data_IF_331761245415
#
_entry.id   IF_331761245415
#
_cell.length_a   1.000
_cell.length_b   1.000
_cell.length_c   1.000
_cell.angle_alpha   90.00
_cell.angle_beta   90.00
_cell.angle_gamma   90.00
#
_symmetry.space_group_name_H-M   'P 1'
#
loop_
_entity.id
_entity.type
_entity.pdbx_description
1 polymer ?
#
# COMPACT_ATOMS: atom_id res chain seq x y z
N UNK A 1 -46.24 6.98 -18.77
CA UNK A 1 -45.39 6.45 -17.57
C UNK A 1 -44.35 5.76 -18.32
N UNK A 2 -43.41 5.94 -17.56
CA UNK A 2 -41.85 5.05 -18.20
C UNK A 2 -41.31 4.03 -17.56
N UNK A 3 -41.45 2.79 -18.56
CA UNK A 3 -41.48 1.86 -17.56
C UNK A 3 -39.88 1.39 -17.11
N UNK A 4 -39.90 0.45 -15.75
CA UNK A 4 -38.69 0.21 -15.06
C UNK A 4 -37.87 -0.50 -16.33
N UNK A 5 -38.04 -1.75 -16.98
CA UNK A 5 -36.83 -1.48 -17.86
C UNK A 5 -36.10 -0.39 -18.63
N UNK A 6 -36.99 0.37 -19.36
CA UNK A 6 -36.39 1.50 -19.70
C UNK A 6 -35.81 2.79 -19.36
N UNK A 7 -36.31 3.00 -17.77
CA UNK A 7 -35.64 3.88 -16.89
C UNK A 7 -34.10 3.02 -16.53
N UNK A 8 -34.07 1.86 -15.87
CA UNK A 8 -33.11 0.98 -16.04
C UNK A 8 -31.63 1.44 -17.23
N UNK A 9 -32.35 1.17 -18.71
CA UNK A 9 -31.24 1.59 -19.57
C UNK A 9 -31.12 2.94 -19.65
N UNK A 10 -31.95 3.79 -19.73
CA UNK A 10 -31.32 5.30 -19.45
C UNK A 10 -30.79 5.40 -18.25
N UNK A 11 -30.78 4.83 -17.36
CA UNK A 11 -29.47 5.12 -16.00
C UNK A 11 -28.40 4.71 -16.67
N UNK A 12 -28.36 3.51 -17.46
CA UNK A 12 -27.03 2.94 -17.32
C UNK A 12 -26.44 3.26 -18.53
N UNK A 13 -26.74 3.90 -19.45
CA UNK A 13 -26.29 5.36 -19.94
C UNK A 13 -25.79 6.47 -19.87
N UNK A 14 -26.06 7.08 -18.46
CA UNK A 14 -25.76 8.15 -17.24
C UNK A 14 -24.20 7.74 -16.93
N UNK A 15 -23.36 8.72 -17.95
CA UNK A 15 -21.87 8.65 -17.37
C UNK A 15 -21.69 10.17 -16.62
N UNK A 16 -21.41 9.86 -15.41
CA UNK A 16 -20.84 10.43 -14.11
C UNK A 16 -19.62 10.92 -14.62
N UNK A 17 -19.17 12.15 -14.68
CA UNK A 17 -17.64 12.70 -14.77
C UNK A 17 -17.05 12.65 -13.41
N UNK A 18 -16.75 11.64 -12.56
CA UNK A 18 -16.23 12.02 -11.28
C UNK A 18 -14.37 12.77 -11.15
N UNK A 19 -14.59 13.91 -10.71
CA UNK A 19 -13.62 15.00 -11.04
C UNK A 19 -12.17 13.96 -9.41
N UNK A 20 -11.47 13.99 -10.08
CA UNK A 20 -10.06 13.59 -9.57
C UNK A 20 -9.45 14.15 -8.00
N UNK A 21 -8.88 14.07 -7.14
CA UNK A 21 -7.82 14.70 -5.76
C UNK A 21 -6.97 13.85 -5.75
N UNK A 22 -5.84 14.94 -4.91
CA UNK A 22 -4.68 14.04 -4.24
C UNK A 22 -5.34 14.16 -3.14
N UNK A 23 -4.40 12.89 -2.04
CA UNK A 23 -4.68 13.03 -0.74
C UNK A 23 -3.60 12.34 -0.09
N UNK A 24 -3.28 12.41 1.01
CA UNK A 24 -2.06 11.64 1.89
C UNK A 24 -2.65 10.08 1.73
N UNK A 25 -1.73 9.24 1.06
CA UNK A 25 -2.02 8.21 1.00
C UNK A 25 -2.45 6.87 1.99
N UNK A 26 -2.32 7.38 3.31
CA UNK A 26 -2.57 6.76 4.72
C UNK A 26 -4.09 6.91 4.94
N UNK A 27 -4.26 7.88 4.01
CA UNK A 27 -6.04 8.35 4.55
C UNK A 27 -7.14 7.65 3.10
N UNK A 28 -6.43 6.79 2.30
CA UNK A 28 -6.88 6.48 1.54
C UNK A 28 -7.69 5.12 1.02
N UNK A 29 -7.64 4.45 2.64
CA UNK A 29 -8.28 3.40 2.59
C UNK A 29 -10.16 3.48 1.86
N UNK A 30 -10.53 2.37 1.01
CA UNK A 30 -11.74 2.49 0.39
C UNK A 30 -11.52 3.58 -0.89
N UNK A 31 -10.66 4.30 -1.35
CA UNK A 31 -10.98 5.22 -2.08
C UNK A 31 -10.62 4.54 -3.75
N UNK A 32 -11.36 5.00 -4.19
CA UNK A 32 -10.40 4.47 -5.98
C UNK A 32 -9.56 5.16 -6.57
N UNK A 33 -8.53 4.72 -7.22
CA UNK A 33 -7.55 4.86 -7.54
C UNK A 33 -7.76 5.64 -8.99
N UNK A 34 -7.49 6.76 -9.27
CA UNK A 34 -7.64 7.77 -10.04
C UNK A 34 -6.66 7.66 -11.37
N UNK A 35 -5.22 7.09 -10.89
CA UNK A 35 -4.63 6.72 -12.11
C UNK A 35 -3.47 5.71 -11.49
N UNK A 36 -2.53 4.78 -12.50
CA UNK A 36 -1.31 3.91 -11.79
C UNK A 36 -0.78 4.41 -10.69
N UNK A 37 -0.46 3.88 -9.47
CA UNK A 37 0.86 4.44 -9.20
C UNK A 37 1.53 3.18 -8.93
N UNK A 38 2.98 4.08 -9.19
CA UNK A 38 4.17 3.40 -9.28
C UNK A 38 5.10 3.47 -8.21
N UNK A 39 5.70 2.64 -8.04
CA UNK A 39 7.17 2.54 -7.05
C UNK A 39 8.02 3.53 -7.82
N UNK A 40 8.60 4.57 -6.79
CA UNK A 40 9.75 5.27 -7.16
C UNK A 40 11.00 5.19 -6.94
N UNK A 41 11.53 4.13 -6.32
CA UNK A 41 12.76 3.62 -6.28
C UNK A 41 12.46 1.76 -6.22
N UNK A 42 13.72 1.34 -5.91
CA UNK A 42 13.94 -0.39 -5.82
C UNK A 42 13.39 -0.50 -4.03
N UNK A 43 13.01 -2.00 -3.80
CA UNK A 43 12.61 -1.97 -2.20
C UNK A 43 12.93 -3.91 -2.37
N UNK A 44 14.05 -4.56 -1.82
CA UNK A 44 14.37 -3.27 -0.76
C UNK A 44 15.33 -2.37 -1.65
N UNK A 45 16.00 -1.47 -1.07
CA UNK A 45 17.33 -0.24 -1.54
C UNK A 45 18.47 -0.73 -1.78
N UNK A 46 18.99 -1.86 -1.61
CA UNK A 46 20.65 -2.37 -1.70
C UNK A 46 19.96 -4.02 -1.56
N UNK A 47 21.20 -4.57 -2.29
CA UNK A 47 21.22 -5.84 -1.63
C UNK A 47 21.77 -5.84 -0.48
N UNK A 48 20.92 -6.78 0.41
CA UNK A 48 20.99 -6.78 1.83
C UNK A 48 21.14 -8.49 2.27
N UNK A 49 21.33 -8.68 3.65
CA UNK A 49 21.70 -10.16 4.02
C UNK A 49 20.12 -10.82 4.28
N UNK A 50 19.79 -12.01 3.86
CA UNK A 50 18.69 -12.81 4.05
C UNK A 50 18.36 -13.49 5.19
N UNK A 51 20.10 -13.39 5.57
CA UNK A 51 20.37 -14.37 7.29
C UNK A 51 21.34 -13.89 8.08
N UNK A 52 21.04 -13.87 9.44
CA UNK A 52 22.54 -13.65 10.28
C UNK A 52 23.46 -14.33 9.77
N UNK A 53 24.58 -13.75 9.66
CA UNK A 53 26.10 -14.50 9.04
C UNK A 53 27.16 -13.47 9.12
N UNK A 54 27.92 -13.86 8.18
CA UNK A 54 29.10 -13.43 7.55
C UNK A 54 28.94 -13.25 5.98
N UNK A 55 29.33 -12.04 5.51
CA UNK A 55 29.41 -11.34 4.17
C UNK A 55 31.07 -11.71 3.76
N UNK A 56 31.28 -12.00 2.62
CA UNK A 56 32.44 -12.23 1.87
C UNK A 56 32.37 -11.97 0.53
N UNK A 57 33.45 -11.89 0.12
CA UNK A 57 33.88 -11.84 -1.60
C UNK A 57 33.96 -13.19 -2.28
N UNK A 58 33.19 -14.12 -2.31
CA UNK A 58 33.13 -15.65 -3.02
C UNK A 58 34.50 -16.14 -3.91
N UNK A 59 34.97 -14.94 -4.58
CA UNK A 59 36.00 -14.90 -5.18
C UNK A 59 36.73 -15.57 -4.23
N UNK A 60 37.17 -15.26 -3.47
CA UNK A 60 38.04 -15.41 -2.20
C UNK A 60 38.10 -17.00 -2.05
N UNK A 61 36.67 -17.44 -2.11
CA UNK A 61 36.47 -18.86 -1.45
C UNK A 61 37.11 -19.57 -2.94
N UNK A 62 37.49 -19.44 -3.99
CA UNK A 62 37.39 -20.35 -5.43
C UNK A 62 38.63 -20.69 -5.03
N UNK A 63 39.64 -20.86 -4.91
CA UNK A 63 41.01 -22.15 -4.59
C UNK A 63 40.97 -22.83 -3.55
N UNK A 64 39.70 -22.89 -2.68
CA UNK A 64 39.64 -23.64 -1.13
C UNK A 64 39.35 -25.04 -1.53
N UNK A 65 40.55 -25.87 -1.29
CA UNK A 65 40.03 -27.42 -1.38
C UNK A 65 39.40 -27.65 0.18
N UNK A 66 38.92 -28.88 0.70
CA UNK A 66 38.10 -29.36 1.46
C UNK A 66 39.14 -29.48 2.62
N UNK A 67 40.05 -30.31 2.02
CA UNK A 67 41.62 -30.24 3.35
C UNK A 67 42.18 -28.84 3.83
N UNK A 68 41.91 -28.27 3.03
CA UNK A 68 42.33 -26.50 3.77
C UNK A 68 41.63 -25.40 4.00
N UNK A 69 41.45 -25.36 5.45
CA UNK A 69 40.95 -23.93 5.86
C UNK A 69 41.26 -22.81 5.81
N UNK A 70 40.77 -21.54 5.11
CA UNK A 70 41.27 -20.33 4.65
C UNK A 70 40.21 -19.68 5.69
N UNK A 71 41.66 -18.69 6.65
CA UNK A 71 40.87 -17.43 7.61
C UNK A 71 40.55 -16.37 6.98
N UNK A 72 39.42 -16.33 6.99
CA UNK A 72 39.24 -14.70 6.63
C UNK A 72 38.66 -14.06 7.93
N UNK A 73 39.49 -12.38 7.92
CA UNK A 73 39.30 -11.46 9.07
C UNK A 73 37.83 -10.75 9.37
N UNK A 74 37.42 -10.79 10.14
CA UNK A 74 36.34 -10.25 11.30
C UNK A 74 36.85 -8.94 11.13
N UNK A 75 36.30 -8.05 10.61
CA UNK A 75 36.87 -6.35 9.88
C UNK A 75 35.49 -5.74 10.76
N UNK A 76 34.32 -5.70 10.89
CA UNK A 76 33.60 -5.26 11.90
C UNK A 76 32.44 -6.00 12.10
N UNK A 77 30.88 -5.65 12.29
CA UNK A 77 29.80 -5.79 12.06
C UNK A 77 28.46 -4.94 11.96
N UNK A 78 27.61 -5.07 11.14
CA UNK A 78 26.50 -4.59 10.34
C UNK A 78 25.34 -4.87 10.57
N UNK A 79 24.30 -4.28 11.54
CA UNK A 79 23.55 -4.25 12.48
C UNK A 79 22.08 -3.57 10.91
N UNK A 80 21.06 -4.24 10.89
CA UNK A 80 19.87 -3.77 10.73
C UNK A 80 19.73 -2.03 10.74
N UNK A 81 19.70 -1.43 9.86
CA UNK A 81 19.68 0.29 10.05
C UNK A 81 21.05 0.50 10.27
N UNK A 82 21.95 0.14 10.24
CA UNK A 82 23.13 0.43 10.35
C UNK A 82 23.42 1.53 9.44
N UNK A 83 24.07 2.60 9.31
CA UNK A 83 24.70 3.52 8.28
C UNK A 83 25.97 2.46 7.45
N UNK A 84 25.88 2.58 6.55
CA UNK A 84 26.82 2.01 5.12
C UNK A 84 28.38 2.15 5.69
N UNK A 85 28.50 0.98 5.41
CA UNK A 85 30.07 0.59 5.70
C UNK A 85 31.10 0.45 4.86
N UNK A 86 31.96 1.82 5.47
CA UNK A 86 33.00 2.36 5.09
C UNK A 86 34.27 2.28 5.12
N UNK A 87 34.80 0.65 5.99
CA UNK A 87 36.06 0.78 5.69
C UNK A 87 36.37 -0.33 4.38
N UNK A 88 37.76 0.08 4.13
CA UNK A 88 38.12 -0.62 2.95
C UNK A 88 38.23 -2.13 3.32
N UNK A 89 37.79 -2.49 2.10
CA UNK A 89 38.07 -4.28 2.24
C UNK A 89 39.02 -4.86 1.39
N UNK A 90 39.65 -5.72 2.11
CA UNK A 90 40.61 -6.39 1.67
C UNK A 90 40.42 -8.16 1.70
N UNK A 91 41.07 -8.39 0.42
CA UNK A 91 40.98 -10.12 0.29
C UNK A 91 41.21 -10.72 1.52
N UNK A 92 40.15 -11.81 1.26
CA UNK A 92 39.76 -12.74 2.89
C UNK A 92 39.23 -11.64 3.81
N UNK A 93 39.05 -10.53 4.44
CA UNK A 93 38.34 -9.93 4.93
C UNK A 93 36.72 -10.52 4.91
N UNK A 94 36.03 -10.20 6.15
CA UNK A 94 34.38 -10.88 6.35
C UNK A 94 34.09 -9.24 7.13
N UNK A 95 32.83 -9.61 7.03
CA UNK A 95 32.14 -8.89 8.18
C UNK A 95 30.98 -9.44 8.67
N UNK A 96 30.52 -9.32 9.79
CA UNK A 96 29.64 -9.81 10.84
C UNK A 96 28.38 -8.93 10.01
N UNK A 97 27.61 -9.78 9.45
CA UNK A 97 26.04 -8.70 8.99
C UNK A 97 24.47 -9.72 9.73
N UNK A 98 23.88 -8.78 10.18
CA UNK A 98 22.64 -9.14 10.52
C UNK A 98 21.52 -9.03 9.97
N UNK A 99 20.18 -10.00 9.81
CA UNK A 99 19.71 -9.94 8.77
C UNK A 99 18.53 -8.63 8.19
N UNK A 100 18.97 -7.99 6.79
CA UNK A 100 18.19 -6.81 6.81
C UNK A 100 19.41 -5.45 6.48
N UNK A 101 20.61 -6.25 6.53
CA UNK A 101 21.73 -5.31 6.58
C UNK A 101 22.02 -5.17 5.50
N UNK A 102 22.63 -4.10 5.07
CA UNK A 102 23.25 -3.31 3.67
C UNK A 102 24.63 -4.12 3.32
N UNK A 103 24.55 -4.85 2.56
CA UNK A 103 25.93 -5.98 2.02
C UNK A 103 26.67 -4.69 1.61
N UNK A 104 27.58 -4.69 2.00
CA UNK A 104 29.01 -3.60 1.50
C UNK A 104 29.53 -4.09 0.09
N UNK A 105 29.77 -3.44 -0.61
CA UNK A 105 30.65 -2.71 -1.80
C UNK A 105 31.97 -3.73 -1.73
N UNK A 106 31.89 -4.46 -2.40
CA UNK A 106 32.85 -5.62 -2.09
C UNK A 106 32.91 -7.10 -1.95
N UNK A 107 31.72 -7.03 -1.20
CA UNK A 107 31.31 -8.60 -0.84
C UNK A 107 30.03 -8.71 -1.64
N UNK A 108 29.98 -10.11 -1.81
CA UNK A 108 28.73 -10.86 -2.57
C UNK A 108 27.86 -12.23 -2.40
N UNK A 109 28.09 -12.33 -1.19
CA UNK A 109 27.91 -13.59 -0.55
C UNK A 109 27.96 -13.66 1.13
N UNK A 110 26.59 -14.18 1.34
CA UNK A 110 26.74 -14.51 3.07
C UNK A 110 26.68 -15.98 3.58
N UNK A 111 27.38 -16.21 4.21
CA UNK A 111 27.66 -17.32 4.73
C UNK A 111 26.60 -17.10 6.29
N UNK A 112 25.75 -18.16 6.61
CA UNK A 112 24.87 -18.21 7.61
C UNK A 112 25.58 -18.34 8.83
N UNK A 113 25.48 -18.07 10.19
CA UNK A 113 26.25 -18.05 11.59
C UNK A 113 26.11 -19.28 11.61
N UNK A 114 25.08 -20.57 11.15
CA UNK A 114 25.43 -21.63 11.78
C UNK A 114 26.19 -22.55 11.28
N UNK A 115 26.65 -21.81 10.26
CA UNK A 115 27.92 -22.60 9.22
C UNK A 115 28.94 -22.00 9.78
N UNK A 116 29.54 -21.63 10.54
CA UNK A 116 30.82 -20.75 10.84
C UNK A 116 31.41 -21.35 12.06
N UNK A 117 32.80 -21.75 11.82
CA UNK A 117 33.90 -22.25 12.93
C UNK A 117 34.64 -20.88 12.90
N UNK A 118 34.41 -20.35 14.07
CA UNK A 118 35.37 -19.57 14.32
C UNK A 118 36.62 -19.79 14.93
N UNK A 119 37.74 -18.70 14.66
CA UNK A 119 39.53 -18.76 15.34
C UNK A 119 39.70 -17.62 15.81
N UNK A 120 40.15 -17.74 16.76
CA UNK A 120 41.02 -19.02 17.39
C UNK A 120 39.47 -19.74 18.16
N UNK A 121 38.85 -19.18 18.67
CA UNK A 121 37.40 -20.13 19.35
C UNK A 121 36.34 -18.77 19.35
N UNK A 122 35.25 -18.85 19.91
CA UNK A 122 33.81 -18.52 19.67
C UNK A 122 34.06 -17.45 20.57
N UNK A 123 35.02 -17.52 22.00
CA UNK A 123 35.20 -15.93 23.19
C UNK A 123 36.12 -15.37 22.60
N UNK A 124 37.01 -15.45 21.27
CA UNK A 124 37.86 -14.56 20.92
C UNK A 124 38.00 -14.58 19.62
N UNK A 125 36.45 -14.19 18.70
CA UNK A 125 36.19 -14.16 17.65
C UNK A 125 37.08 -13.50 16.58
N UNK A 126 37.95 -13.53 16.13
CA UNK A 126 39.12 -12.52 15.27
C UNK A 126 38.95 -13.34 13.76
N UNK A 127 38.77 -14.32 13.58
CA UNK A 127 38.76 -14.83 11.92
C UNK A 127 37.57 -16.15 12.19
N UNK A 128 36.48 -16.04 10.78
CA UNK A 128 36.01 -17.54 10.53
C UNK A 128 36.86 -18.26 9.70
N UNK A 129 36.71 -19.54 9.60
CA UNK A 129 37.47 -20.20 8.76
C UNK A 129 36.22 -21.01 7.59
N UNK A 130 36.95 -20.74 6.57
CA UNK A 130 35.77 -21.27 5.45
C UNK A 130 36.73 -22.41 4.48
N UNK A 131 36.36 -23.52 4.38
CA UNK A 131 37.02 -25.00 4.34
C UNK A 131 36.21 -25.10 2.33
N UNK A 132 35.31 -24.69 1.96
CA UNK A 132 35.03 -25.22 0.53
C UNK A 132 34.53 -23.80 0.12
N UNK A 133 34.51 -24.05 -1.59
CA UNK A 133 33.89 -22.39 -2.67
C UNK A 133 32.50 -22.57 -1.97
N UNK A 134 32.27 -21.07 -1.73
CA UNK A 134 30.84 -20.27 -1.63
C UNK A 134 30.58 -19.72 -3.30
N UNK A 135 29.05 -20.21 -3.67
CA UNK A 135 28.59 -19.36 -4.14
C UNK A 135 28.52 -18.16 -4.09
N UNK A 136 28.26 -17.54 -5.07
CA UNK A 136 28.43 -15.98 -5.56
C UNK A 136 26.61 -15.76 -5.23
N UNK A 137 26.17 -14.69 -4.81
CA UNK A 137 24.96 -14.44 -4.25
C UNK A 137 24.38 -15.41 -3.51
N UNK A 138 24.92 -16.38 -2.70
CA UNK A 138 24.45 -17.13 -1.51
C UNK A 138 23.67 -16.66 -0.48
N UNK A 139 22.57 -16.48 0.22
CA UNK A 139 21.61 -15.83 0.83
C UNK A 139 21.71 -14.35 0.65
N UNK A 140 21.49 -13.87 -0.43
CA UNK A 140 21.56 -12.62 -0.86
C UNK A 140 20.18 -12.36 -1.26
N UNK A 141 19.65 -10.86 -0.58
CA UNK A 141 18.48 -10.49 -1.23
C UNK A 141 18.30 -9.38 -1.66
N UNK A 142 17.97 -9.42 -3.20
CA UNK A 142 18.72 -8.32 -3.82
C UNK A 142 17.79 -7.13 -4.06
N UNK A 143 18.47 -5.70 -4.28
CA UNK A 143 17.60 -4.83 -4.36
C UNK A 143 16.69 -5.10 -5.92
N UNK A 144 15.62 -4.38 -5.28
CA UNK A 144 13.97 -4.21 -6.03
C UNK A 144 13.77 -5.80 -6.27
N UNK A 145 13.66 -7.20 -5.30
CA UNK A 145 13.26 -7.98 -5.09
C UNK A 145 12.03 -8.31 -5.23
N UNK A 146 11.40 -7.20 -4.05
CA UNK A 146 10.16 -7.13 -3.53
C UNK A 146 9.10 -6.09 -4.68
N UNK A 147 10.11 -5.03 -5.20
CA UNK A 147 9.42 -4.12 -6.46
C UNK A 147 10.52 -3.42 -6.83
N UNK A 148 10.86 -3.65 -7.88
CA UNK A 148 11.16 -2.62 -8.76
C UNK A 148 10.75 -1.67 -9.13
N UNK A 149 11.53 -0.27 -9.16
CA UNK A 149 11.51 1.10 -9.72
C UNK A 149 10.94 1.19 -11.16
N UNK A 150 9.69 2.04 -10.63
CA UNK A 150 8.43 2.15 -11.69
C UNK A 150 7.60 1.01 -11.90
N UNK A 151 7.76 0.12 -11.09
CA UNK A 151 6.47 -1.05 -11.21
C UNK A 151 5.53 -0.49 -10.73
N UNK A 152 4.43 -1.08 -11.33
CA UNK A 152 2.82 -0.31 -10.50
C UNK A 152 2.72 -1.39 -9.79
N UNK A 153 2.31 -0.64 -8.23
CA UNK A 153 2.06 -0.71 -6.87
C UNK A 153 0.54 -1.41 -7.08
N UNK A 154 0.11 -0.39 -7.78
CA UNK A 154 -1.79 -0.73 -7.08
C UNK A 154 -2.04 0.49 -9.19
N UNK A 155 -2.75 -0.89 -9.52
CA UNK A 155 -3.97 -0.11 -11.39
C UNK A 155 -4.32 1.33 -10.61
N UNK A 156 -5.15 1.97 -11.77
CA UNK A 156 -5.96 2.83 -11.82
C UNK A 156 -7.55 1.60 -11.61
N UNK A 157 -8.20 2.87 -11.55
CA UNK A 157 -9.63 2.03 -10.73
C UNK A 157 -9.65 1.09 -9.24
N UNK A 158 -8.99 0.77 -9.08
CA UNK A 158 -8.70 -0.55 -7.99
C UNK A 158 -9.13 0.64 -6.58
N UNK A 159 -9.74 -0.38 -6.07
CA UNK A 159 -9.93 0.06 -4.69
C UNK A 159 -9.14 0.04 -3.99
N UNK A 160 -8.65 0.58 -2.61
CA UNK A 160 -7.86 0.89 -1.68
C UNK A 160 -8.16 -0.18 -0.82
N UNK A 161 -7.15 -1.06 -0.38
CA UNK A 161 -7.06 -2.15 0.54
C UNK A 161 -6.03 -2.22 1.78
N UNK A 162 -6.12 -2.70 2.63
CA UNK A 162 -5.02 -1.92 3.85
C UNK A 162 -3.91 -2.74 3.12
N UNK A 163 -3.57 -3.55 2.74
CA UNK A 163 -2.42 -3.79 1.79
C UNK A 163 -1.18 -3.15 1.15
N UNK A 164 -2.66 -2.34 0.57
CA UNK A 164 -1.97 -1.42 -0.40
C UNK A 164 -1.12 0.24 0.64
N UNK A 165 -1.78 0.56 1.87
CA UNK A 165 -1.44 1.09 2.24
C UNK A 165 -0.20 0.82 3.12
N UNK A 166 0.12 -0.51 3.54
CA UNK A 166 1.40 -1.01 3.90
C UNK A 166 2.10 -0.84 2.51
N UNK A 167 2.36 -1.21 1.42
CA UNK A 167 2.98 -0.90 0.50
C UNK A 167 3.40 0.53 0.38
N UNK A 168 2.04 1.43 0.43
CA UNK A 168 2.13 2.94 0.20
C UNK A 168 3.58 3.38 1.26
N UNK A 169 3.11 2.97 2.84
CA UNK A 169 4.22 3.48 3.63
C UNK A 169 5.83 2.82 3.46
N UNK A 170 5.45 1.55 2.86
CA UNK A 170 6.50 0.93 2.72
C UNK A 170 8.06 1.12 1.68
N UNK A 171 7.06 1.65 0.40
CA UNK A 171 7.67 2.19 -0.58
C UNK A 171 7.93 4.03 -0.44
N UNK A 172 7.48 4.65 0.57
CA UNK A 172 7.39 6.34 0.89
C UNK A 172 6.72 7.24 0.33
N UNK A 173 5.55 6.01 -0.65
CA UNK A 173 4.64 6.73 -1.32
C UNK A 173 3.83 7.59 -0.43
N UNK A 174 3.62 8.65 -0.15
CA UNK A 174 2.84 9.96 0.63
C UNK A 174 2.00 10.66 0.18
N UNK A 175 1.60 10.43 -1.14
CA UNK A 175 0.69 11.22 -1.54
C UNK A 175 0.07 10.88 -2.99
N UNK A 176 -1.63 10.78 -3.33
CA UNK A 176 -1.71 9.77 -4.36
C UNK A 176 -2.96 10.42 -4.99
N UNK A 177 -3.53 9.78 -6.16
CA UNK A 177 -4.55 11.00 -7.36
C UNK A 177 -6.00 9.28 -7.23
N UNK A 178 -6.67 10.05 -6.34
CA UNK A 178 -7.71 9.01 -6.61
C UNK A 178 -9.00 9.85 -6.88
N UNK A 179 -10.14 9.43 -6.89
CA UNK A 179 -11.86 9.83 -7.42
C UNK A 179 -12.25 10.30 -6.21
N UNK A 180 -12.82 11.57 -6.74
CA UNK A 180 -13.68 12.25 -5.37
C UNK A 180 -14.94 11.17 -4.83
N UNK A 181 -14.94 11.09 -3.93
CA UNK A 181 -16.74 11.01 -3.33
C UNK A 181 -17.67 11.20 -4.16
N UNK A 182 -18.14 10.49 -4.79
CA UNK A 182 -19.91 10.83 -5.36
C UNK A 182 -20.65 11.68 -3.89
N UNK A 183 -20.96 13.10 -4.44
CA UNK A 183 -21.82 13.86 -3.51
C UNK A 183 -23.39 13.54 -3.75
N UNK A 184 -24.47 12.42 -2.96
CA UNK A 184 -25.91 12.71 -3.42
C UNK A 184 -26.67 12.92 -2.17
N UNK A 185 -27.31 13.53 -3.09
CA UNK A 185 -28.56 14.09 -2.02
C UNK A 185 -29.62 13.46 -2.98
N UNK A 186 -30.50 13.25 -1.55
CA UNK A 186 -32.09 12.19 -2.13
C UNK A 186 -33.04 12.91 -1.02
N UNK A 187 -34.43 12.72 -1.32
CA UNK A 187 -35.56 13.49 -0.98
C UNK A 187 -36.28 12.10 -1.04
N UNK A 188 -37.40 12.54 0.10
CA UNK A 188 -38.36 11.35 0.56
C UNK A 188 -39.69 11.75 -0.26
N UNK A 189 -40.13 11.20 -1.11
CA UNK A 189 -41.63 11.96 -1.52
C UNK A 189 -42.99 11.51 -1.12
N UNK A 190 -43.83 12.28 -0.47
CA UNK A 190 -45.35 11.65 -0.57
C UNK A 190 -45.86 12.83 0.35
N UNK A 191 -47.04 12.81 0.65
CA UNK A 191 -47.81 13.45 1.83
C UNK A 191 -48.05 12.20 3.38
N UNK A 192 -48.04 11.44 2.73
CA UNK A 192 -48.12 10.56 4.44
C UNK A 192 -46.91 10.26 4.78
N UNK A 193 -46.07 10.66 4.35
CA UNK A 193 -44.48 10.49 4.95
C UNK A 193 -44.09 11.44 5.58
N UNK A 194 -43.84 10.68 7.16
CA UNK A 194 -43.46 11.45 8.45
C UNK A 194 -41.92 11.17 8.93
N UNK A 195 -41.42 12.45 9.67
CA UNK A 195 -39.87 12.23 10.34
C UNK A 195 -40.45 12.14 11.77
N UNK A 196 -41.36 11.80 12.28
CA UNK A 196 -42.14 11.86 13.55
C UNK A 196 -42.17 10.09 13.98
N UNK A 197 -41.53 10.11 15.47
CA UNK A 197 -41.79 8.54 15.81
C UNK A 197 -42.95 8.24 16.18
N UNK A 198 -43.97 9.38 16.34
CA UNK A 198 -45.48 9.10 16.68
C UNK A 198 -46.10 9.76 15.56
N UNK A 199 -46.80 8.81 15.11
CA UNK A 199 -47.10 9.04 13.97
C UNK A 199 -49.02 8.15 13.86
N UNK A 200 -49.81 9.02 13.36
CA UNK A 200 -51.72 8.44 13.23
C UNK A 200 -51.24 7.66 11.83
N UNK A 201 -52.42 6.42 12.12
CA UNK A 201 -52.52 5.74 11.49
C UNK A 201 -52.10 5.65 10.17
N UNK A 202 -53.16 7.05 9.41
CA UNK A 202 -52.48 7.09 8.00
C UNK A 202 -51.62 7.77 7.74
N UNK A 203 -50.40 7.98 8.20
CA UNK A 203 -49.15 7.81 7.88
C UNK A 203 -47.92 6.98 8.03
N UNK A 204 -46.76 7.54 7.31
CA UNK A 204 -46.16 6.40 6.77
C UNK A 204 -44.36 7.52 7.65
N UNK A 205 -43.47 5.96 8.09
CA UNK A 205 -42.42 6.55 8.92
C UNK A 205 -41.41 6.56 7.49
N UNK A 206 -40.78 7.91 7.81
CA UNK A 206 -39.41 7.78 6.67
C UNK A 206 -38.29 6.57 6.67
N UNK A 207 -38.73 5.34 6.59
CA UNK A 207 -37.32 4.37 6.65
C UNK A 207 -36.76 4.19 5.90
N UNK A 208 -36.76 5.05 4.60
CA UNK A 208 -35.95 5.05 3.29
C UNK A 208 -34.91 5.82 3.29
N UNK A 209 -35.52 6.84 4.30
CA UNK A 209 -34.01 7.68 4.39
C UNK A 209 -33.30 7.15 5.28
N UNK A 210 -33.39 6.51 6.45
CA UNK A 210 -32.21 5.32 7.28
C UNK A 210 -31.51 4.78 6.45
N UNK A 211 -32.52 3.99 5.53
CA UNK A 211 -31.60 2.54 4.79
C UNK A 211 -31.01 3.47 3.76
N UNK A 212 -31.16 4.62 2.94
CA UNK A 212 -30.10 5.10 1.63
C UNK A 212 -28.83 5.59 2.88
N UNK A 213 -29.20 5.82 3.36
CA UNK A 213 -28.43 6.87 4.70
C UNK A 213 -27.45 5.83 4.73
N UNK A 214 -27.67 4.57 5.35
CA UNK A 214 -26.78 3.29 6.05
C UNK A 214 -26.12 2.41 5.03
N UNK A 215 -26.30 2.40 3.72
CA UNK A 215 -25.89 2.09 2.15
C UNK A 215 -24.26 2.57 2.37
N UNK A 216 -24.20 3.46 2.67
CA UNK A 216 -23.21 3.89 2.66
C UNK A 216 -21.38 3.07 2.80
N UNK A 217 -21.90 1.74 3.07
CA UNK A 217 -20.32 0.83 3.66
C UNK A 217 -19.08 1.04 2.87
N UNK A 218 -19.18 1.39 1.57
CA UNK A 218 -18.00 1.14 0.51
C UNK A 218 -17.08 2.74 0.61
N UNK A 219 -17.72 3.36 2.23
CA UNK A 219 -16.95 4.93 2.10
C UNK A 219 -16.59 5.82 0.48
N UNK A 220 -17.51 5.42 -0.94
CA UNK A 220 -17.18 6.29 -1.70
C UNK A 220 -18.68 6.95 -2.41
N UNK A 221 -19.14 7.48 -1.44
CA UNK A 221 -20.41 8.28 -1.23
C UNK A 221 -20.55 9.17 0.05
N UNK A 222 -20.87 9.99 -0.58
CA UNK A 222 -21.55 11.21 0.47
C UNK A 222 -23.01 11.04 0.23
N UNK A 223 -23.96 11.16 1.04
CA UNK A 223 -25.48 11.02 1.20
C UNK A 223 -25.69 12.49 2.24
N UNK A 224 -26.48 12.90 1.29
CA UNK A 224 -27.39 14.16 1.96
C UNK A 224 -28.67 14.28 2.10
N UNK A 225 -29.14 13.72 3.27
CA UNK A 225 -30.62 14.11 3.15
C UNK A 225 -31.46 15.33 2.69
N UNK A 226 -31.96 15.26 2.06
CA UNK A 226 -32.81 16.75 1.70
C UNK A 226 -33.92 16.90 1.95
N UNK A 227 -34.61 16.01 2.70
CA UNK A 227 -35.99 16.07 3.84
C UNK A 227 -37.02 15.54 2.78
N UNK A 228 -38.31 15.13 3.63
CA UNK A 228 -39.41 15.09 2.74
C UNK A 228 -39.76 16.41 1.60
N UNK A 229 -40.50 16.10 0.28
CA UNK A 229 -41.03 16.18 -0.32
C UNK A 229 -42.52 16.16 -0.47
N UNK A 230 -43.58 17.45 -0.01
CA UNK A 230 -44.97 17.00 -0.44
C UNK A 230 -45.39 17.13 -1.75
N UNK A 231 -46.68 16.96 -2.55
CA UNK A 231 -47.06 16.91 -3.19
C UNK A 231 -47.34 18.19 -3.97
N UNK A 232 -47.75 18.87 -3.22
CA UNK A 232 -47.83 20.88 -2.94
C UNK A 232 -46.22 21.41 -3.34
N UNK A 233 -45.63 20.76 -3.11
CA UNK A 233 -43.91 21.21 -3.18
C UNK A 233 -43.43 21.63 -4.46
N UNK A 234 -43.85 21.47 -5.42
CA UNK A 234 -43.74 21.38 -6.90
C UNK A 234 -42.80 22.37 -7.54
N UNK A 235 -43.08 24.01 -6.93
CA UNK A 235 -42.51 25.32 -7.42
C UNK A 235 -41.48 24.99 -6.24
N UNK A 236 -41.25 24.51 -5.17
CA UNK A 236 -40.04 24.61 -3.85
C UNK A 236 -39.36 23.51 -4.39
N UNK A 237 -39.60 22.35 -4.93
CA UNK A 237 -38.71 21.64 -5.27
C UNK A 237 -38.08 21.83 -6.49
N UNK A 238 -38.58 22.47 -7.69
CA UNK A 238 -37.56 23.18 -8.89
C UNK A 238 -36.92 24.20 -8.48
N UNK A 239 -37.28 24.93 -7.25
CA UNK A 239 -36.12 25.84 -6.83
C UNK A 239 -34.64 25.40 -6.03
N UNK A 240 -35.19 24.28 -5.35
CA UNK A 240 -34.38 23.72 -3.94
C UNK A 240 -33.29 22.93 -5.15
N UNK A 241 -33.88 21.83 -6.05
CA UNK A 241 -32.76 21.10 -7.02
C UNK A 241 -32.35 22.42 -8.16
N UNK A 242 -32.48 23.41 -8.12
CA UNK A 242 -31.75 24.48 -9.39
C UNK A 242 -30.93 25.02 -8.56
N UNK A 243 -31.16 25.58 -7.20
CA UNK A 243 -30.03 25.73 -5.85
C UNK A 243 -29.27 24.73 -5.43
N UNK A 244 -29.47 23.43 -5.74
CA UNK A 244 -28.42 22.55 -5.25
C UNK A 244 -27.92 21.59 -6.13
N UNK A 245 -28.14 21.76 -7.79
CA UNK A 245 -27.51 21.13 -9.51
C UNK A 245 -26.31 22.62 -9.01
N UNK A 246 -26.67 23.57 -8.73
CA UNK A 246 -25.47 24.86 -8.28
C UNK A 246 -24.35 24.59 -6.86
N UNK A 247 -24.40 23.54 -6.26
CA UNK A 247 -24.11 22.97 -5.40
C UNK A 247 -23.42 22.52 -5.75
N UNK A 248 -22.30 21.48 -4.69
CA UNK A 248 -21.51 20.26 -5.15
C UNK A 248 -21.84 19.08 -5.13
N UNK A 249 -23.21 19.46 -5.53
CA UNK A 249 -24.14 17.83 -5.88
C UNK A 249 -23.50 17.59 -6.73
N UNK A 250 -23.75 16.09 -6.74
CA UNK A 250 -23.27 15.10 -8.14
C UNK A 250 -24.31 14.04 -8.56
N UNK A 251 -25.09 14.26 -7.71
CA UNK A 251 -26.74 13.28 -8.12
C UNK A 251 -27.94 13.79 -6.68
N UNK A 252 -28.63 13.86 -7.96
CA UNK A 252 -29.88 14.09 -7.12
C UNK A 252 -30.81 12.83 -7.21
#
# INVERSE_FOLDING_TARGET
MISYQYSKKVLKKAIIKIKDENIKSINSLNRVVASNISCGINYPTGDNAAFDGYAINSQDTKNIKKSLSKKFKIIGLIAAGNKPFKKKIKRYDAVEIMTGGIIPKGFDTIIPIEQIIFYPNENNKKYILINKKIKKHNHVRFAGSDFKKKEIVVKKNTIIQPNHILAFKTLGIKNIKVKKKVNILFFSTGNEISNSDNIPSWKVRNSNSHYIKNLNENFLFNFKDGGILKDKHEKIFQSKISKMLNSKTDIV
#
